data_IF_175980324794
#
_entry.id   IF_175980324794
#
_cell.length_a   1.000
_cell.length_b   1.000
_cell.length_c   1.000
_cell.angle_alpha   90.00
_cell.angle_beta   90.00
_cell.angle_gamma   90.00
#
_symmetry.space_group_name_H-M   'P 1'
#
loop_
_entity.id
_entity.type
_entity.pdbx_description
1 polymer ?
#
# COMPACT_ATOMS: atom_id res chain seq x y z
N UNK A 1 -52.59 -54.39 52.92
CA UNK A 1 -53.20 -54.84 51.32
C UNK A 1 -51.58 -54.38 50.51
N UNK A 2 -51.12 -54.96 49.41
CA UNK A 2 -50.12 -54.87 48.33
C UNK A 2 -48.81 -53.26 48.90
N UNK A 3 -47.67 -54.44 48.67
CA UNK A 3 -46.98 -54.92 48.12
C UNK A 3 -46.43 -54.01 46.79
N UNK A 4 -45.19 -53.98 46.32
CA UNK A 4 -44.33 -54.06 45.19
C UNK A 4 -44.07 -52.47 44.93
N UNK A 5 -42.46 -52.41 44.42
CA UNK A 5 -40.88 -53.18 44.22
C UNK A 5 -40.01 -51.97 43.66
N UNK A 6 -38.94 -52.67 45.10
CA UNK A 6 -37.45 -52.45 44.29
C UNK A 6 -36.67 -51.45 44.39
N UNK A 7 -36.00 -50.60 45.30
CA UNK A 7 -34.21 -50.76 45.72
C UNK A 7 -33.55 -49.58 44.54
N UNK A 8 -32.59 -49.20 44.81
CA UNK A 8 -32.06 -47.69 44.91
C UNK A 8 -31.09 -47.26 44.04
N UNK A 9 -31.18 -46.08 43.82
CA UNK A 9 -29.99 -45.55 43.93
C UNK A 9 -29.27 -43.76 44.32
N UNK A 10 -28.02 -44.13 45.23
CA UNK A 10 -27.57 -43.41 46.27
C UNK A 10 -27.00 -41.46 44.67
N UNK A 11 -27.51 -41.20 45.76
CA UNK A 11 -26.80 -39.55 45.30
C UNK A 11 -25.75 -38.99 46.13
N UNK A 12 -24.41 -38.86 46.58
CA UNK A 12 -24.30 -39.06 47.95
C UNK A 12 -23.03 -37.68 47.31
N UNK A 13 -23.14 -36.85 47.72
CA UNK A 13 -21.85 -35.47 48.17
C UNK A 13 -20.80 -34.90 47.62
N UNK A 14 -21.55 -33.43 47.17
CA UNK A 14 -20.50 -32.55 47.28
C UNK A 14 -19.11 -32.73 48.14
N UNK A 15 -17.83 -32.49 47.34
CA UNK A 15 -17.23 -31.71 48.02
C UNK A 15 -15.90 -32.07 47.20
N UNK A 16 -14.97 -31.11 46.19
CA UNK A 16 -13.83 -30.72 45.93
C UNK A 16 -13.60 -29.32 45.40
N UNK A 17 -13.44 -27.91 45.37
CA UNK A 17 -13.06 -26.80 44.63
C UNK A 17 -11.88 -26.72 44.78
N UNK A 18 -10.97 -27.56 43.46
CA UNK A 18 -10.24 -26.63 42.49
C UNK A 18 -8.75 -26.42 43.55
N UNK A 19 -8.05 -26.89 43.81
CA UNK A 19 -6.82 -26.76 43.74
C UNK A 19 -6.20 -27.78 42.10
N UNK A 20 -5.91 -26.58 41.07
CA UNK A 20 -4.94 -27.24 39.75
C UNK A 20 -4.89 -26.15 38.84
N UNK A 21 -4.57 -25.11 38.77
CA UNK A 21 -4.45 -24.37 37.02
C UNK A 21 -2.97 -24.10 36.86
N UNK A 22 -2.29 -25.17 37.03
CA UNK A 22 -0.90 -25.04 35.99
C UNK A 22 -0.50 -26.06 35.60
N UNK A 23 -1.22 -26.35 34.60
CA UNK A 23 -1.28 -26.51 32.52
C UNK A 23 -0.80 -25.54 32.13
N UNK A 24 0.81 -25.70 31.44
CA UNK A 24 1.18 -25.68 29.74
C UNK A 24 0.90 -24.81 29.39
N UNK A 25 1.30 -24.10 28.87
CA UNK A 25 2.08 -22.61 27.97
C UNK A 25 3.27 -23.19 27.90
N UNK A 26 4.03 -24.05 27.37
CA UNK A 26 5.10 -24.11 26.83
C UNK A 26 5.08 -23.43 25.25
N UNK A 27 5.26 -21.99 25.35
CA UNK A 27 5.29 -20.81 24.26
C UNK A 27 6.52 -21.60 22.80
N UNK A 28 6.59 -22.71 22.02
CA UNK A 28 7.18 -23.63 21.11
C UNK A 28 7.63 -22.21 20.68
N UNK A 29 8.40 -21.41 20.52
CA UNK A 29 8.89 -20.11 19.54
C UNK A 29 9.96 -21.05 18.56
N UNK A 30 8.60 -21.47 17.30
CA UNK A 30 9.06 -21.70 16.05
C UNK A 30 9.47 -20.32 15.47
N UNK A 31 10.63 -19.83 15.39
CA UNK A 31 11.38 -19.14 14.72
C UNK A 31 11.16 -19.42 13.06
N UNK A 32 9.64 -19.25 12.97
CA UNK A 32 9.71 -19.84 11.20
C UNK A 32 10.53 -18.57 10.85
N UNK A 33 11.33 -18.71 9.94
CA UNK A 33 12.96 -18.20 9.22
C UNK A 33 11.42 -18.19 7.74
N UNK A 34 10.43 -16.40 7.80
CA UNK A 34 9.97 -16.22 6.32
C UNK A 34 11.64 -16.27 5.73
N UNK A 35 11.48 -17.71 5.14
CA UNK A 35 12.42 -17.14 3.70
C UNK A 35 11.78 -16.41 2.36
N UNK A 36 11.94 -15.17 2.75
CA UNK A 36 11.72 -14.24 1.58
C UNK A 36 11.93 -14.77 0.45
N UNK A 37 10.82 -15.31 -0.11
CA UNK A 37 10.91 -15.60 -1.69
C UNK A 37 11.37 -14.10 -2.44
N UNK A 38 12.00 -14.32 -3.44
CA UNK A 38 12.99 -13.49 -3.77
C UNK A 38 11.80 -12.88 -4.94
N UNK A 39 10.73 -11.62 -4.04
CA UNK A 39 9.69 -11.20 -4.85
C UNK A 39 10.53 -10.11 -6.06
N UNK A 40 9.46 -10.64 -7.20
CA UNK A 40 10.27 -10.31 -8.62
C UNK A 40 10.02 -9.04 -8.65
N UNK A 41 10.99 -8.08 -8.86
CA UNK A 41 11.60 -6.53 -8.36
C UNK A 41 10.05 -6.59 -9.79
N UNK A 42 8.96 -5.38 -9.22
CA UNK A 42 8.18 -4.85 -10.01
C UNK A 42 7.85 -3.30 -9.64
N UNK A 43 8.56 -2.95 -11.25
CA UNK A 43 8.72 -1.29 -11.68
C UNK A 43 7.00 -1.16 -12.10
N UNK A 44 6.80 0.10 -11.36
CA UNK A 44 5.27 0.73 -11.06
C UNK A 44 5.67 2.04 -11.61
N UNK A 45 4.19 2.60 -11.83
CA UNK A 45 4.31 4.04 -12.25
C UNK A 45 3.33 4.52 -11.08
N UNK A 46 3.45 5.42 -10.15
CA UNK A 46 1.90 6.09 -9.83
C UNK A 46 1.98 7.49 -10.50
N UNK A 47 1.02 8.32 -10.24
CA UNK A 47 0.36 9.66 -10.47
C UNK A 47 -0.63 9.93 -9.21
N UNK A 48 0.52 11.24 -9.01
CA UNK A 48 -0.53 11.67 -7.67
C UNK A 48 -1.50 13.17 -8.08
N UNK A 49 -2.33 13.04 -8.08
CA UNK A 49 -3.35 14.52 -8.48
C UNK A 49 -3.47 15.34 -6.85
N UNK A 50 -3.58 16.40 -7.33
CA UNK A 50 -4.04 17.89 -6.43
C UNK A 50 -5.48 17.49 -6.07
N UNK A 51 -5.70 17.49 -5.14
CA UNK A 51 -7.17 17.33 -5.31
C UNK A 51 -7.99 18.63 -4.52
N UNK A 52 -7.46 19.13 -4.24
CA UNK A 52 -7.79 20.80 -3.48
C UNK A 52 -8.52 21.95 -4.71
N UNK A 53 -7.46 21.33 -6.32
CA UNK A 53 -7.83 22.02 -7.14
C UNK A 53 -9.52 22.10 -7.62
N UNK A 54 -9.87 21.24 -7.46
CA UNK A 54 -11.59 21.23 -7.48
C UNK A 54 -11.98 20.56 -9.06
N UNK A 55 -10.77 19.91 -9.41
CA UNK A 55 -11.07 19.53 -11.10
C UNK A 55 -11.96 18.87 -11.63
N UNK A 56 -12.24 19.26 -13.06
CA UNK A 56 -13.47 18.04 -13.34
C UNK A 56 -12.69 16.44 -13.40
N UNK A 57 -13.56 15.72 -13.95
CA UNK A 57 -12.81 14.37 -13.84
C UNK A 57 -11.85 14.16 -15.06
N UNK A 58 -12.04 15.22 -16.77
CA UNK A 58 -11.88 15.26 -17.91
C UNK A 58 -10.36 15.88 -17.61
N UNK A 59 -10.38 17.00 -16.98
CA UNK A 59 -9.09 17.96 -16.97
C UNK A 59 -8.07 17.04 -15.75
N UNK A 60 -8.91 16.31 -14.86
CA UNK A 60 -7.89 15.50 -13.94
C UNK A 60 -7.41 14.25 -14.48
N UNK A 61 -7.95 13.52 -15.53
CA UNK A 61 -7.43 12.51 -16.48
C UNK A 61 -6.84 13.27 -17.22
N UNK A 62 -7.13 14.43 -17.97
CA UNK A 62 -5.69 14.86 -19.14
C UNK A 62 -4.33 15.08 -17.90
N UNK A 63 -4.65 15.68 -17.21
CA UNK A 63 -3.15 16.31 -16.46
C UNK A 63 -2.44 14.98 -16.04
N UNK A 64 -3.76 14.09 -15.71
CA UNK A 64 -2.74 12.45 -15.77
C UNK A 64 -1.73 11.78 -16.48
N UNK A 65 -2.25 11.78 -17.21
CA UNK A 65 -1.90 11.30 -18.47
C UNK A 65 -1.12 12.06 -19.17
N UNK A 66 -0.67 13.67 -18.70
CA UNK A 66 0.06 14.37 -18.91
C UNK A 66 1.68 14.32 -18.46
N UNK A 67 1.09 13.67 -17.02
CA UNK A 67 2.38 13.74 -15.84
C UNK A 67 3.27 12.46 -16.25
N UNK A 68 2.32 11.49 -16.64
CA UNK A 68 2.92 9.64 -17.16
C UNK A 68 3.52 10.20 -18.00
N UNK A 69 3.32 10.57 -19.17
CA UNK A 69 3.80 10.21 -20.55
C UNK A 69 4.95 11.05 -20.38
N UNK A 70 5.05 12.68 -20.19
CA UNK A 70 6.31 13.64 -20.24
C UNK A 70 7.11 12.49 -18.88
N UNK A 71 7.01 11.54 -17.81
CA UNK A 71 7.94 11.05 -17.12
C UNK A 71 8.57 9.98 -17.89
N UNK A 72 7.33 9.15 -18.44
CA UNK A 72 7.64 8.09 -19.35
C UNK A 72 8.64 8.27 -20.82
N UNK A 73 8.60 9.72 -21.35
CA UNK A 73 9.34 10.00 -22.05
C UNK A 73 10.75 10.60 -21.88
N UNK A 74 10.88 10.70 -20.74
CA UNK A 74 12.21 11.19 -19.82
C UNK A 74 13.10 9.70 -19.80
N UNK A 75 12.35 8.71 -19.25
CA UNK A 75 12.87 7.33 -18.87
C UNK A 75 12.77 6.67 -20.12
N UNK A 76 12.48 6.99 -21.17
CA UNK A 76 12.56 5.83 -22.69
C UNK A 76 13.87 6.71 -23.24
N UNK A 77 13.79 8.37 -23.37
CA UNK A 77 15.44 8.59 -23.67
C UNK A 77 16.63 8.73 -22.64
N UNK A 78 16.28 7.99 -21.93
CA UNK A 78 17.57 7.68 -20.97
C UNK A 78 17.84 5.78 -21.18
N UNK A 79 19.15 5.84 -22.02
CA UNK A 79 19.77 4.70 -21.92
C UNK A 79 19.71 3.58 -20.86
N UNK A 80 20.15 4.20 -19.54
CA UNK A 80 20.19 3.45 -18.37
C UNK A 80 18.67 2.82 -17.73
N UNK A 81 17.82 4.06 -17.61
CA UNK A 81 16.59 3.98 -17.31
C UNK A 81 15.32 3.30 -18.16
N UNK A 82 15.69 3.28 -19.51
CA UNK A 82 14.63 2.64 -20.57
C UNK A 82 15.01 0.79 -20.13
N UNK A 83 15.86 0.22 -19.83
CA UNK A 83 15.73 -0.74 -18.84
C UNK A 83 14.68 -1.33 -18.01
N UNK A 84 14.18 -0.34 -17.08
CA UNK A 84 13.72 -0.58 -15.94
C UNK A 84 11.77 -0.04 -16.49
N UNK A 85 11.79 0.63 -17.83
CA UNK A 85 10.70 0.83 -18.71
C UNK A 85 10.19 -0.57 -19.39
N UNK A 86 11.19 -0.88 -20.15
CA UNK A 86 11.01 -2.55 -20.59
C UNK A 86 10.63 -3.66 -19.14
N UNK A 87 11.07 -3.33 -18.25
CA UNK A 87 10.90 -4.56 -17.06
C UNK A 87 9.26 -4.24 -16.53
N UNK A 88 8.88 -2.59 -16.10
CA UNK A 88 7.67 -2.69 -16.38
C UNK A 88 6.40 -3.21 -17.42
N UNK A 89 6.72 -2.85 -18.87
CA UNK A 89 6.52 -2.91 -20.25
C UNK A 89 5.97 -4.80 -19.72
N UNK A 90 7.26 -5.91 -19.36
CA UNK A 90 7.03 -7.07 -19.69
C UNK A 90 6.21 -7.57 -18.11
N UNK A 91 5.84 -6.70 -16.85
CA UNK A 91 5.37 -7.04 -15.89
C UNK A 91 3.69 -6.63 -15.87
N UNK A 92 3.27 -5.84 -16.67
CA UNK A 92 1.79 -5.88 -17.27
C UNK A 92 1.55 -4.21 -17.09
N UNK A 93 2.47 -3.74 -16.92
CA UNK A 93 2.34 -2.50 -17.34
C UNK A 93 1.61 -1.62 -16.20
N UNK A 94 1.40 -1.53 -14.95
CA UNK A 94 0.70 -1.33 -14.07
C UNK A 94 0.88 0.34 -13.69
N UNK A 95 0.00 0.90 -13.57
CA UNK A 95 -0.26 2.35 -13.35
C UNK A 95 -1.65 2.41 -12.03
N UNK A 96 -0.70 3.21 -10.72
CA UNK A 96 -1.60 3.39 -9.91
C UNK A 96 -1.84 5.03 -9.69
N UNK A 97 -2.72 5.19 -9.35
CA UNK A 97 -3.77 6.73 -9.45
C UNK A 97 -3.93 7.21 -7.78
N UNK A 98 -3.58 7.81 -7.14
CA UNK A 98 -3.59 8.13 -6.15
C UNK A 98 -4.06 9.90 -5.88
N UNK A 99 -4.92 9.87 -4.74
CA UNK A 99 -5.38 11.07 -4.18
C UNK A 99 -4.39 11.91 -3.61
N UNK A 100 -3.77 13.34 -3.86
CA UNK A 100 -2.84 14.13 -3.18
C UNK A 100 -3.58 15.07 -2.29
N UNK A 101 -3.38 15.61 -1.01
CA UNK A 101 -4.16 16.61 -0.29
C UNK A 101 -4.04 18.38 -1.56
N UNK A 102 -2.63 18.68 -1.48
CA UNK A 102 -2.58 19.66 -1.93
C UNK A 102 -1.27 20.35 -2.80
N UNK A 103 -1.25 21.56 -3.12
CA UNK A 103 0.40 21.73 -3.74
C UNK A 103 1.35 21.39 -2.12
N UNK A 104 1.31 21.48 -1.47
CA UNK A 104 2.22 21.41 -0.29
C UNK A 104 2.61 19.69 -0.33
N UNK A 105 1.54 19.09 -0.21
CA UNK A 105 1.84 17.52 0.08
C UNK A 105 2.51 17.06 -1.34
N UNK A 106 1.89 17.55 -2.24
CA UNK A 106 2.81 17.27 -3.74
C UNK A 106 4.39 17.63 -3.80
N UNK A 107 4.69 19.02 -2.88
CA UNK A 107 5.75 19.29 -3.25
C UNK A 107 6.88 18.49 -1.70
N UNK A 108 5.89 18.29 -1.00
CA UNK A 108 6.84 16.97 -0.14
C UNK A 108 6.95 16.02 -0.48
N UNK A 109 5.75 15.52 -1.31
CA UNK A 109 6.08 14.03 -2.30
C UNK A 109 7.10 13.79 -2.90
N UNK A 110 7.36 15.06 -3.59
CA UNK A 110 8.51 15.06 -4.70
C UNK A 110 10.13 15.02 -4.21
N UNK A 111 10.12 16.12 -2.67
CA UNK A 111 11.18 16.32 -2.04
C UNK A 111 11.71 15.04 -1.70
N UNK A 112 10.82 13.67 -1.05
CA UNK A 112 11.12 12.41 -0.31
C UNK A 112 11.37 11.69 -1.66
N UNK A 113 10.83 11.59 -2.67
CA UNK A 113 10.79 10.63 -3.89
C UNK A 113 12.04 10.91 -4.28
N UNK A 114 13.33 11.59 -3.82
CA UNK A 114 14.06 12.36 -4.87
C UNK A 114 15.38 11.16 -4.78
N UNK A 115 14.97 10.54 -4.12
CA UNK A 115 16.22 9.58 -3.54
C UNK A 115 15.95 8.14 -3.68
N UNK A 116 14.47 7.64 -3.96
CA UNK A 116 14.06 6.35 -3.50
C UNK A 116 13.37 5.81 -5.08
N UNK A 117 12.88 6.88 -5.69
CA UNK A 117 12.24 6.85 -7.06
C UNK A 117 13.50 6.79 -7.72
N UNK A 118 13.00 6.07 -8.93
CA UNK A 118 14.00 6.04 -10.10
C UNK A 118 14.00 7.06 -10.81
N UNK A 119 13.10 8.35 -11.09
CA UNK A 119 12.48 9.21 -11.77
C UNK A 119 11.00 9.68 -11.31
N UNK A 120 10.76 11.22 -10.91
CA UNK A 120 9.89 11.97 -10.94
C UNK A 120 9.65 13.16 -11.87
N UNK A 121 8.91 13.18 -12.02
CA UNK A 121 7.92 14.58 -12.79
C UNK A 121 6.95 14.88 -12.59
N UNK A 122 6.79 16.73 -12.16
CA UNK A 122 5.32 16.94 -11.19
C UNK A 122 4.95 18.46 -12.62
N UNK A 123 3.65 18.24 -13.12
CA UNK A 123 3.03 19.01 -13.86
C UNK A 123 2.39 20.35 -13.33
N UNK A 124 3.41 21.02 -13.26
CA UNK A 124 3.17 22.40 -12.72
C UNK A 124 2.26 23.46 -13.67
N UNK A 125 1.09 24.20 -13.15
CA UNK A 125 0.46 25.56 -13.54
C UNK A 125 0.68 26.18 -12.94
N UNK A 126 1.24 27.94 -13.44
CA UNK A 126 1.44 29.39 -13.35
C UNK A 126 0.40 29.98 -13.63
N UNK A 127 -0.11 30.52 -12.48
CA UNK A 127 -1.20 32.05 -12.25
C UNK A 127 -0.03 32.83 -12.15
N UNK A 128 0.18 33.91 -12.84
CA UNK A 128 1.44 35.28 -12.63
C UNK A 128 2.24 34.72 -12.13
N UNK A 129 2.30 34.95 -10.60
CA UNK A 129 3.63 34.68 -10.12
C UNK A 129 3.46 33.49 -8.78
N UNK A 130 2.00 33.08 -9.07
CA UNK A 130 2.22 31.75 -7.87
C UNK A 130 2.04 30.37 -8.96
N UNK A 131 2.85 29.30 -8.59
CA UNK A 131 2.87 28.37 -9.10
C UNK A 131 1.95 26.80 -8.21
N UNK A 132 1.44 26.14 -8.54
CA UNK A 132 1.00 24.68 -8.02
C UNK A 132 1.39 23.66 -9.17
N UNK A 133 1.37 22.23 -8.14
CA UNK A 133 1.90 21.30 -8.87
C UNK A 133 0.42 20.84 -8.91
N UNK A 134 -0.15 20.51 -9.93
CA UNK A 134 -1.30 19.77 -10.50
C UNK A 134 -1.03 18.15 -10.35
N UNK A 135 -0.59 17.84 -10.61
CA UNK A 135 0.09 16.12 -10.60
C UNK A 135 1.31 15.62 -10.37
N UNK A 136 1.86 14.28 -9.70
CA UNK A 136 3.27 14.62 -9.83
C UNK A 136 3.00 13.00 -10.26
N UNK A 137 4.47 12.51 -10.96
CA UNK A 137 3.87 11.34 -11.71
C UNK A 137 5.53 10.60 -11.10
N UNK A 138 5.58 9.47 -10.63
CA UNK A 138 7.12 8.73 -10.04
C UNK A 138 6.97 7.34 -10.61
N UNK A 139 7.72 6.85 -10.65
CA UNK A 139 8.67 5.76 -11.29
C UNK A 139 9.48 4.76 -10.34
N UNK A 140 9.35 3.64 -10.31
CA UNK A 140 10.49 2.92 -9.65
C UNK A 140 9.82 1.55 -8.72
N UNK A 141 10.90 1.26 -8.28
CA UNK A 141 10.28 0.03 -7.15
C UNK A 141 9.39 -0.04 -6.49
N UNK A 142 8.46 -0.87 -6.43
CA UNK A 142 7.02 -0.89 -5.88
C UNK A 142 7.40 -0.57 -4.68
N UNK A 143 8.20 -1.90 -4.09
CA UNK A 143 8.65 -2.06 -2.61
C UNK A 143 8.83 -0.71 -2.25
N UNK A 144 10.02 0.01 -3.06
CA UNK A 144 10.79 0.87 -2.36
C UNK A 144 9.99 2.66 -2.20
N UNK A 145 8.66 2.34 -2.62
CA UNK A 145 7.52 3.78 -2.50
C UNK A 145 6.30 3.76 -2.08
N UNK A 146 6.70 2.24 -2.30
CA UNK A 146 4.52 1.65 -1.33
C UNK A 146 5.15 2.74 0.05
N UNK A 147 5.93 2.57 0.45
CA UNK A 147 5.91 2.87 1.92
C UNK A 147 5.85 4.11 1.81
N UNK A 148 6.16 5.30 1.43
CA UNK A 148 5.72 7.09 1.13
C UNK A 148 4.87 7.23 0.99
N UNK A 149 3.89 6.38 0.17
CA UNK A 149 2.55 6.18 -0.57
C UNK A 149 1.63 5.89 1.35
N UNK A 150 1.89 5.23 2.34
CA UNK A 150 0.87 4.57 3.15
C UNK A 150 0.00 5.72 3.60
N UNK A 151 -1.19 5.44 3.88
CA UNK A 151 -2.26 6.15 4.23
C UNK A 151 -2.88 6.84 3.25
N UNK A 152 -2.65 7.06 1.76
CA UNK A 152 -2.72 7.87 0.63
C UNK A 152 -4.10 7.04 0.15
N UNK A 153 -5.21 7.65 -0.23
CA UNK A 153 -6.11 7.07 -1.49
C UNK A 153 -5.91 7.27 -2.61
N UNK A 154 -6.58 5.86 -3.01
CA UNK A 154 -7.19 5.47 -4.68
C UNK A 154 -7.81 6.87 -4.89
N UNK A 155 -7.94 7.23 -6.20
CA UNK A 155 -8.53 7.68 -7.44
C UNK A 155 -9.64 7.04 -7.50
N UNK A 156 -10.83 7.46 -7.51
CA UNK A 156 -11.95 6.53 -7.51
C UNK A 156 -12.60 6.97 -8.95
#
# INVERSE_FOLDING_TARGET
MNKNLVNPLKITNRSQINKNNQINKKQKNTHVSIRRQPFLKQYVFYAIINTDLHMNRGAAAANIAKSLMFLHNILDSDQVKSQYVDSWMKTGQRIVILKGYDHKHLKYLEDELKFIAIQTYAVRHFWNRNQAIIALAVFGLKEDIEEIFEGMSYLR
#
